data_IF_573332982515
#
_entry.id   IF_573332982515
#
_cell.length_a   1.000
_cell.length_b   1.000
_cell.length_c   1.000
_cell.angle_alpha   90.00
_cell.angle_beta   90.00
_cell.angle_gamma   90.00
#
_symmetry.space_group_name_H-M   'P 1'
#
loop_
_entity.id
_entity.type
_entity.pdbx_description
1 polymer ?
#
# COMPACT_ATOMS: atom_id res chain seq x y z
N UNK A 1 23.76 -45.07 27.92
CA UNK A 1 24.18 -45.29 26.72
C UNK A 1 22.90 -44.70 25.18
N UNK A 2 22.19 -43.66 25.34
CA UNK A 2 20.84 -44.00 24.70
C UNK A 2 20.61 -42.37 24.16
N UNK A 3 21.52 -41.68 24.63
CA UNK A 3 21.19 -39.98 24.66
C UNK A 3 21.88 -38.87 23.48
N UNK A 4 22.62 -39.84 23.07
CA UNK A 4 23.34 -39.46 21.69
C UNK A 4 23.29 -39.67 20.50
N UNK A 5 21.72 -39.93 19.94
CA UNK A 5 21.65 -40.51 18.91
C UNK A 5 20.36 -39.74 18.20
N UNK A 6 19.69 -38.96 18.52
CA UNK A 6 18.60 -38.03 18.51
C UNK A 6 19.35 -36.35 17.95
N UNK A 7 20.12 -35.91 17.51
CA UNK A 7 20.64 -35.43 16.95
C UNK A 7 21.36 -35.57 15.55
N UNK A 8 20.45 -35.83 14.81
CA UNK A 8 20.76 -36.12 13.64
C UNK A 8 20.62 -34.52 12.28
N UNK A 9 21.63 -34.63 11.84
CA UNK A 9 21.68 -33.10 10.45
C UNK A 9 20.44 -32.95 9.83
N UNK A 10 19.65 -34.16 9.51
CA UNK A 10 17.66 -33.75 9.22
C UNK A 10 17.36 -32.50 9.81
N UNK A 11 17.62 -32.65 11.28
CA UNK A 11 16.63 -31.76 11.89
C UNK A 11 17.19 -30.13 12.18
N UNK A 12 18.81 -30.15 12.04
CA UNK A 12 19.66 -29.17 11.76
C UNK A 12 19.28 -28.60 10.44
N UNK A 13 19.30 -29.47 9.44
CA UNK A 13 18.78 -28.45 7.71
C UNK A 13 17.19 -28.19 7.85
N UNK A 14 16.31 -29.05 8.50
CA UNK A 14 14.71 -28.76 8.19
C UNK A 14 14.88 -27.06 8.97
N UNK A 15 15.49 -27.43 10.38
CA UNK A 15 15.08 -26.25 11.04
C UNK A 15 15.77 -24.78 9.90
N UNK A 16 16.97 -24.66 9.24
CA UNK A 16 17.40 -23.86 8.75
C UNK A 16 16.72 -23.34 7.38
N UNK A 17 15.69 -24.77 6.99
CA UNK A 17 15.21 -24.43 5.75
C UNK A 17 13.90 -23.65 6.14
N UNK A 18 13.26 -23.57 7.16
CA UNK A 18 12.44 -23.14 7.48
C UNK A 18 12.10 -21.70 7.83
N UNK A 19 13.93 -21.00 8.81
CA UNK A 19 14.41 -20.04 9.42
C UNK A 19 14.57 -19.28 7.74
N UNK A 20 14.81 -20.10 6.61
CA UNK A 20 15.26 -19.31 5.49
C UNK A 20 14.00 -18.96 4.54
N UNK A 21 12.93 -19.76 4.39
CA UNK A 21 11.73 -19.67 4.25
C UNK A 21 11.12 -18.52 4.58
N UNK A 22 10.69 -19.07 5.88
CA UNK A 22 10.00 -17.42 6.88
C UNK A 22 10.70 -16.71 6.32
N UNK A 23 11.92 -16.14 6.70
CA UNK A 23 13.00 -15.11 6.60
C UNK A 23 12.57 -14.07 4.98
N UNK A 24 12.44 -15.14 4.20
CA UNK A 24 12.33 -15.13 2.85
C UNK A 24 10.68 -14.17 2.52
N UNK A 25 9.92 -15.13 3.32
CA UNK A 25 8.60 -14.63 3.12
C UNK A 25 8.40 -13.24 3.95
N UNK A 26 9.16 -12.80 5.18
CA UNK A 26 9.01 -11.26 6.03
C UNK A 26 9.79 -10.47 4.73
N UNK A 27 10.77 -10.77 4.17
CA UNK A 27 11.80 -9.93 3.08
C UNK A 27 10.86 -9.91 1.98
N UNK A 28 9.65 -10.67 1.02
CA UNK A 28 8.92 -10.09 0.56
C UNK A 28 7.43 -9.83 1.24
N UNK A 29 8.54 -8.23 1.23
CA UNK A 29 7.50 -7.19 1.10
C UNK A 29 6.96 -6.81 0.11
N UNK A 30 5.82 -6.81 -0.07
CA UNK A 30 4.62 -6.79 -1.01
C UNK A 30 4.88 -5.37 -1.72
N UNK A 31 5.68 -4.76 -2.04
CA UNK A 31 6.09 -3.34 -3.27
C UNK A 31 4.58 -2.79 -2.95
N UNK A 32 4.08 -1.86 -2.78
CA UNK A 32 2.99 -1.54 -3.08
C UNK A 32 2.49 -1.30 -4.32
N UNK A 33 1.39 -2.51 -5.41
CA UNK A 33 0.73 -1.97 -6.21
C UNK A 33 0.66 -0.99 -6.80
N UNK A 34 0.95 0.27 -6.39
CA UNK A 34 -0.52 1.96 -6.65
C UNK A 34 1.02 2.20 -7.09
N UNK A 35 2.08 1.71 -7.54
CA UNK A 35 3.71 2.44 -8.63
C UNK A 35 3.19 2.18 -9.83
N UNK A 36 2.33 0.92 -10.47
CA UNK A 36 2.52 0.11 -11.71
C UNK A 36 1.38 0.47 -12.19
N UNK A 37 0.91 1.28 -11.85
CA UNK A 37 -0.76 1.54 -12.89
C UNK A 37 -0.39 2.91 -13.92
N UNK A 38 0.49 3.63 -12.80
CA UNK A 38 0.51 5.57 -13.38
C UNK A 38 1.92 5.81 -13.55
N UNK A 39 2.72 5.06 -14.57
CA UNK A 39 4.00 5.89 -14.60
C UNK A 39 4.26 7.20 -15.66
N UNK A 40 3.07 7.42 -16.01
CA UNK A 40 2.84 8.54 -16.96
C UNK A 40 1.86 9.90 -16.52
N UNK A 41 0.79 9.72 -15.72
CA UNK A 41 0.74 10.85 -15.11
C UNK A 41 0.64 11.85 -14.06
N UNK A 42 1.71 11.60 -13.27
CA UNK A 42 2.73 12.56 -12.56
C UNK A 42 3.90 12.81 -12.46
N UNK A 43 4.38 13.60 -12.84
CA UNK A 43 5.88 13.97 -13.78
C UNK A 43 7.35 14.40 -12.84
N UNK A 44 8.10 13.32 -12.22
CA UNK A 44 8.68 14.23 -11.36
C UNK A 44 8.55 14.23 -9.65
N UNK A 45 7.31 13.36 -9.15
CA UNK A 45 6.86 13.08 -8.54
C UNK A 45 7.17 12.13 -7.46
N UNK A 46 7.34 12.05 -6.61
CA UNK A 46 7.32 10.37 -5.47
C UNK A 46 5.76 9.90 -4.98
N UNK A 47 5.86 8.56 -4.29
CA UNK A 47 4.59 8.55 -4.21
C UNK A 47 4.78 8.69 -2.73
N UNK A 48 3.32 9.31 -2.18
CA UNK A 48 3.52 10.00 -1.07
C UNK A 48 3.20 8.94 0.28
N UNK A 49 4.31 9.29 1.55
CA UNK A 49 4.24 7.98 2.69
C UNK A 49 2.38 8.23 2.87
N UNK A 50 1.48 6.50 3.19
CA UNK A 50 0.07 6.55 3.59
C UNK A 50 0.11 7.56 4.73
N UNK A 51 -1.32 8.05 4.62
CA UNK A 51 -1.58 9.07 5.83
C UNK A 51 -0.98 10.48 5.96
N UNK A 52 0.25 10.83 4.82
CA UNK A 52 1.26 11.99 5.03
C UNK A 52 0.42 13.23 4.95
N UNK A 53 -0.54 13.32 4.09
CA UNK A 53 -1.47 14.33 4.01
C UNK A 53 -3.01 13.90 4.41
N UNK A 54 -3.45 13.90 5.43
CA UNK A 54 -4.60 13.21 6.52
C UNK A 54 -5.93 14.87 5.64
N UNK A 55 -5.67 16.06 5.13
CA UNK A 55 -6.35 16.33 4.54
C UNK A 55 -6.95 16.22 3.08
N UNK A 56 -6.26 15.98 2.43
CA UNK A 56 -6.23 14.95 0.66
C UNK A 56 -7.26 14.48 0.88
N UNK A 57 -8.69 14.69 -0.28
CA UNK A 57 -9.81 14.26 -0.73
C UNK A 57 -9.47 13.96 -1.89
N UNK A 58 -10.44 13.29 -2.67
CA UNK A 58 -10.66 12.50 -3.72
C UNK A 58 -12.43 13.11 -4.10
N UNK A 59 -12.42 14.34 -4.50
CA UNK A 59 -14.24 14.28 -5.20
C UNK A 59 -14.24 13.65 -6.59
N UNK A 60 -15.17 12.62 -6.09
CA UNK A 60 -15.88 11.67 -7.31
C UNK A 60 -17.26 11.62 -8.02
N UNK A 61 -17.79 11.80 -8.96
CA UNK A 61 -18.92 11.75 -9.39
C UNK A 61 -19.36 10.50 -9.87
N UNK A 62 -20.57 9.86 -9.23
CA UNK A 62 -20.95 8.37 -9.54
C UNK A 62 -22.29 8.65 -10.77
N UNK A 63 -21.80 7.55 -11.72
CA UNK A 63 -22.13 7.52 -12.63
C UNK A 63 -22.51 6.27 -13.68
N UNK A 64 -23.57 5.68 -13.76
CA UNK A 64 -24.11 4.56 -14.38
C UNK A 64 -23.28 3.86 -13.14
N UNK A 65 -23.64 3.77 -11.94
CA UNK A 65 -22.86 2.52 -11.02
C UNK A 65 -21.39 2.83 -10.87
N UNK A 66 -20.49 3.55 -11.24
CA UNK A 66 -19.19 3.35 -10.84
C UNK A 66 -18.82 4.99 -10.55
N UNK A 67 -17.91 5.37 -9.57
CA UNK A 67 -17.29 6.52 -8.88
C UNK A 67 -16.08 7.07 -10.03
N UNK A 68 -16.09 8.18 -10.54
CA UNK A 68 -15.22 9.07 -11.45
C UNK A 68 -14.41 10.11 -10.71
N UNK A 69 -12.78 9.75 -10.44
CA UNK A 69 -12.11 10.69 -9.86
C UNK A 69 -12.58 12.28 -10.65
N UNK A 70 -12.80 13.39 -10.36
CA UNK A 70 -13.47 14.74 -11.07
C UNK A 70 -11.92 15.42 -10.60
N UNK A 71 -11.82 15.70 -9.29
CA UNK A 71 -10.93 16.73 -8.44
C UNK A 71 -10.30 16.02 -7.15
N UNK A 72 -9.41 17.12 -6.68
CA UNK A 72 -9.16 16.80 -5.30
C UNK A 72 -9.58 18.34 -4.58
N UNK A 73 -9.22 18.09 -3.45
CA UNK A 73 -9.19 18.95 -2.39
C UNK A 73 -8.60 18.95 -0.82
N UNK A 74 -9.16 19.58 -0.08
CA UNK A 74 -8.58 20.06 1.26
C UNK A 74 -9.55 20.03 2.44
N UNK A 75 -9.73 18.89 3.31
CA UNK A 75 -10.51 18.98 4.59
C UNK A 75 -10.22 19.99 5.72
N UNK A 76 -11.05 21.17 5.46
CA UNK A 76 -10.52 22.54 6.57
C UNK A 76 -11.44 22.20 7.68
N UNK A 77 -12.21 21.77 7.80
CA UNK A 77 -13.53 21.39 8.69
C UNK A 77 -14.31 20.03 8.97
N UNK A 78 -14.18 19.55 9.98
CA UNK A 78 -14.73 18.19 10.28
C UNK A 78 -16.15 17.77 8.78
N UNK A 79 -16.50 18.51 8.62
CA UNK A 79 -17.63 18.44 7.58
C UNK A 79 -17.45 19.34 6.26
N UNK A 80 -16.27 20.54 5.99
CA UNK A 80 -16.51 21.52 4.69
C UNK A 80 -14.70 20.86 4.28
N UNK A 81 -15.16 20.81 3.37
CA UNK A 81 -13.95 20.53 2.22
C UNK A 81 -13.67 22.31 1.05
N UNK A 82 -12.49 22.49 0.98
CA UNK A 82 -12.00 23.31 0.10
C UNK A 82 -11.88 22.66 -1.26
N UNK A 83 -12.56 23.18 -2.55
CA UNK A 83 -11.86 22.68 -3.62
C UNK A 83 -11.93 23.68 -4.92
N UNK A 84 -11.50 23.69 -6.10
CA UNK A 84 -12.37 24.78 -7.22
C UNK A 84 -13.37 24.79 -7.64
N UNK A 85 -13.82 26.38 -7.89
CA UNK A 85 -15.19 26.20 -7.79
C UNK A 85 -15.73 25.34 -9.62
N UNK A 86 -14.46 26.16 -10.33
CA UNK A 86 -15.01 24.63 -11.76
C UNK A 86 -15.44 23.43 -11.31
N UNK A 87 -14.87 22.63 -10.11
CA UNK A 87 -15.14 21.10 -9.58
C UNK A 87 -16.56 21.09 -9.52
N UNK A 88 -17.34 21.99 -9.07
CA UNK A 88 -18.89 22.14 -8.08
C UNK A 88 -19.80 22.70 -9.05
N UNK A 89 -18.86 23.47 -9.69
CA UNK A 89 -20.16 24.38 -10.90
C UNK A 89 -20.26 23.86 -12.60
N UNK A 90 -20.92 23.18 -12.71
CA UNK A 90 -21.22 22.32 -14.11
C UNK A 90 -22.39 22.84 -14.71
#
# INVERSE_FOLDING_TARGET
>A
MYTYCLSGPEHVTLRFLVLTSLAAIVLAEDQPRYLEDRLGRVVGGEVASPNSWPWQISLQYISGGYAYVQCGGTLIARDWVMTAAQCVDR
#
